data_IF_183801924950
#
_entry.id   IF_183801924950
#
_cell.length_a   1.000
_cell.length_b   1.000
_cell.length_c   1.000
_cell.angle_alpha   90.00
_cell.angle_beta   90.00
_cell.angle_gamma   90.00
#
_symmetry.space_group_name_H-M   'P 1'
#
loop_
_entity.id
_entity.type
_entity.pdbx_description
1 polymer ?
#
# COMPACT_ATOMS: atom_id res chain seq x y z
N UNK A 1 17.56 51.23 17.72
CA UNK A 1 17.07 50.09 16.84
C UNK A 1 15.63 49.44 17.35
N UNK A 2 14.59 49.84 16.74
CA UNK A 2 13.02 49.90 18.07
C UNK A 2 13.22 48.94 18.53
N UNK A 3 12.69 48.46 19.78
CA UNK A 3 11.86 47.72 20.12
C UNK A 3 10.21 46.80 19.49
N UNK A 4 10.08 47.61 19.00
CA UNK A 4 8.71 47.29 17.79
C UNK A 4 9.25 46.52 16.71
N UNK A 5 10.42 46.66 16.16
CA UNK A 5 10.88 46.48 14.91
C UNK A 5 11.61 44.86 15.25
N UNK A 6 12.44 44.75 16.60
CA UNK A 6 12.80 43.29 17.16
C UNK A 6 11.67 42.97 17.48
N UNK A 7 10.17 43.02 17.49
CA UNK A 7 9.32 42.44 18.02
C UNK A 7 8.58 41.30 17.13
N UNK A 8 8.94 42.19 16.16
CA UNK A 8 7.91 41.97 14.39
C UNK A 8 8.65 40.78 14.23
N UNK A 9 10.03 41.15 13.78
CA UNK A 9 11.35 40.43 13.32
C UNK A 9 11.44 38.93 14.43
N UNK A 10 10.88 38.92 15.73
CA UNK A 10 11.11 37.82 16.07
C UNK A 10 9.65 37.13 16.18
N UNK A 11 8.70 37.07 15.83
CA UNK A 11 7.78 36.43 15.52
C UNK A 11 7.13 36.21 14.00
N UNK A 12 7.84 36.75 13.11
CA UNK A 12 8.15 36.15 11.65
C UNK A 12 8.79 35.45 12.05
N UNK A 13 9.96 34.91 12.36
CA UNK A 13 11.10 33.69 12.97
C UNK A 13 10.27 32.27 13.64
N UNK A 14 9.26 32.74 14.44
CA UNK A 14 8.03 31.90 15.78
C UNK A 14 7.04 31.64 14.06
N UNK A 15 6.72 32.00 13.55
CA UNK A 15 5.85 31.46 12.35
C UNK A 15 6.48 30.68 11.08
N UNK A 16 7.55 30.78 10.93
CA UNK A 16 8.12 30.42 10.14
C UNK A 16 8.77 28.54 10.26
N UNK A 17 8.37 28.27 11.68
CA UNK A 17 8.76 26.46 11.93
C UNK A 17 7.93 26.08 12.15
N UNK A 18 6.32 26.44 11.63
CA UNK A 18 4.91 25.38 11.14
C UNK A 18 4.77 24.25 10.51
N UNK A 19 5.66 24.32 9.71
CA UNK A 19 5.20 23.67 8.51
C UNK A 19 6.37 22.45 8.80
N UNK A 20 6.60 21.56 9.18
CA UNK A 20 6.58 19.97 9.11
C UNK A 20 5.43 19.13 9.03
N UNK A 21 4.87 19.16 8.22
CA UNK A 21 3.99 18.36 7.86
C UNK A 21 4.41 16.89 8.12
N UNK A 22 4.01 16.21 9.35
CA UNK A 22 3.91 14.78 9.58
C UNK A 22 3.70 14.22 8.31
N UNK A 23 4.47 13.56 7.59
CA UNK A 23 4.29 12.52 6.86
C UNK A 23 3.92 11.39 7.58
N UNK A 24 2.73 10.57 6.77
CA UNK A 24 2.58 9.01 7.51
C UNK A 24 3.77 8.60 7.15
N UNK A 25 4.01 7.57 8.59
CA UNK A 25 5.15 6.86 8.27
C UNK A 25 4.81 5.11 7.68
N UNK A 26 5.52 4.90 7.06
CA UNK A 26 4.97 3.22 6.19
C UNK A 26 4.71 2.49 7.17
N UNK A 27 4.52 1.98 8.66
CA UNK A 27 4.40 1.30 9.35
C UNK A 27 3.01 1.76 9.71
N UNK A 28 2.52 2.74 9.67
CA UNK A 28 1.55 3.75 10.34
C UNK A 28 -0.23 3.48 9.29
N UNK A 29 0.84 3.68 7.91
CA UNK A 29 0.38 3.52 6.74
C UNK A 29 -0.44 1.93 6.69
N UNK A 30 0.39 0.94 6.29
CA UNK A 30 0.30 -0.74 6.91
C UNK A 30 -0.58 -0.92 7.72
N UNK A 31 -0.52 -0.33 9.14
CA UNK A 31 -1.46 -0.94 9.87
C UNK A 31 -2.83 -0.44 9.85
N UNK A 32 -2.64 1.04 8.90
CA UNK A 32 -4.21 1.93 8.94
C UNK A 32 -4.90 0.82 7.88
N UNK A 33 -4.27 0.30 7.23
CA UNK A 33 -4.94 -0.48 5.65
C UNK A 33 -4.86 -2.11 6.17
N UNK A 34 -4.33 -2.20 6.63
CA UNK A 34 -4.58 -3.76 7.62
C UNK A 34 -6.46 -3.72 8.51
N UNK A 35 -5.66 -2.75 9.37
CA UNK A 35 -7.08 -2.47 10.26
C UNK A 35 -8.40 -2.28 9.09
N UNK A 36 -8.25 -1.64 8.11
CA UNK A 36 -9.38 -1.22 7.40
C UNK A 36 -10.11 -2.92 6.40
N UNK A 37 -9.13 -3.42 6.14
CA UNK A 37 -9.32 -4.64 5.72
C UNK A 37 -10.04 -5.33 6.60
N UNK A 38 -9.66 -5.53 8.24
CA UNK A 38 -9.99 -6.65 8.88
C UNK A 38 -10.88 -6.22 9.63
N UNK A 39 -11.63 -4.94 9.86
CA UNK A 39 -12.73 -4.21 9.98
C UNK A 39 -14.14 -4.86 9.00
N UNK A 40 -13.47 -4.88 7.56
CA UNK A 40 -14.97 -4.91 6.41
C UNK A 40 -15.14 -6.35 6.61
N UNK A 41 -13.61 -7.41 6.67
CA UNK A 41 -13.72 -8.77 6.64
C UNK A 41 -14.47 -9.49 8.36
N UNK A 42 -14.34 -8.46 9.46
CA UNK A 42 -14.74 -9.04 10.70
C UNK A 42 -16.34 -8.61 10.77
N UNK A 43 -16.69 -7.72 9.81
CA UNK A 43 -18.44 -7.15 9.57
C UNK A 43 -19.09 -8.38 9.35
N UNK A 44 -20.64 -7.81 9.52
CA UNK A 44 -21.66 -8.53 9.15
C UNK A 44 -21.94 -8.87 7.73
N UNK A 45 -20.79 -8.22 6.78
CA UNK A 45 -20.85 -8.21 5.24
C UNK A 45 -21.47 -9.16 4.64
N UNK A 46 -22.43 -9.35 3.47
CA UNK A 46 -22.18 -10.34 2.48
C UNK A 46 -21.18 -10.17 2.09
N UNK A 47 -20.38 -11.69 1.11
CA UNK A 47 -19.43 -11.90 0.40
C UNK A 47 -19.01 -10.88 -0.29
N UNK A 48 -19.90 -10.49 -1.58
CA UNK A 48 -20.17 -9.37 -2.70
C UNK A 48 -19.92 -8.02 -1.99
N UNK A 49 -20.48 -7.64 -0.82
CA UNK A 49 -19.93 -6.09 -0.17
C UNK A 49 -18.47 -5.95 0.54
N UNK A 50 -18.12 -7.15 0.92
CA UNK A 50 -16.73 -7.25 1.06
C UNK A 50 -15.87 -7.08 0.01
N UNK A 51 -16.04 -7.83 -0.82
CA UNK A 51 -15.49 -7.96 -2.16
C UNK A 51 -14.81 -6.39 -2.72
N UNK A 52 -16.46 -5.30 -2.86
CA UNK A 52 -16.39 -4.20 -3.13
C UNK A 52 -15.54 -3.15 -2.05
N UNK A 53 -15.55 -3.05 -1.22
CA UNK A 53 -15.18 -2.68 0.13
C UNK A 53 -13.28 -2.66 -0.22
N UNK A 54 -12.96 -4.37 -0.07
CA UNK A 54 -11.44 -4.27 -0.15
C UNK A 54 -11.13 -3.76 -1.91
N UNK A 55 -11.97 -3.88 -2.89
CA UNK A 55 -11.30 -3.12 -4.07
C UNK A 55 -11.20 -1.61 -4.15
N UNK A 56 -12.13 -1.07 -2.77
CA UNK A 56 -11.82 0.62 -2.71
C UNK A 56 -10.42 0.52 -1.69
N UNK A 57 -10.45 -0.30 -0.81
CA UNK A 57 -8.95 -0.37 0.10
C UNK A 57 -7.92 -0.45 -1.22
N UNK A 58 -7.71 -1.65 -1.84
CA UNK A 58 -6.46 -1.64 -2.86
C UNK A 58 -6.86 -0.65 -3.86
N UNK A 59 -7.67 -0.05 -4.22
CA UNK A 59 -7.38 1.56 -5.20
C UNK A 59 -7.07 2.65 -4.44
N UNK A 60 -7.15 2.76 -3.02
CA UNK A 60 -6.57 3.78 -2.31
C UNK A 60 -5.03 3.24 -2.08
N UNK A 61 -4.41 2.03 -1.68
CA UNK A 61 -3.23 1.87 -1.32
C UNK A 61 -1.96 1.21 -1.74
N UNK A 62 -2.91 0.83 -3.48
CA UNK A 62 -1.70 0.20 -3.84
C UNK A 62 -1.35 0.49 -5.51
N UNK A 63 -0.47 0.84 -5.68
CA UNK A 63 -0.12 1.11 -6.94
C UNK A 63 -0.28 -0.35 -8.34
N UNK A 64 -1.25 -0.21 -8.34
CA UNK A 64 -2.09 -1.35 -8.95
C UNK A 64 -1.52 -1.09 -10.77
N UNK A 65 -1.41 0.15 -10.98
CA UNK A 65 -0.50 0.60 -12.17
C UNK A 65 0.64 0.26 -12.45
N UNK A 66 1.50 0.66 -11.56
CA UNK A 66 3.33 0.27 -11.43
C UNK A 66 3.44 -1.47 -11.30
N UNK A 67 2.14 -2.00 -10.47
CA UNK A 67 2.99 -3.90 -10.61
C UNK A 67 1.93 -4.25 -12.10
N UNK A 68 1.18 -3.47 -12.72
CA UNK A 68 0.73 -4.15 -13.88
C UNK A 68 1.53 -3.62 -15.17
N UNK A 69 2.50 -2.31 -14.79
CA UNK A 69 3.32 -2.13 -15.86
C UNK A 69 5.09 -2.82 -15.44
N UNK A 70 5.65 -3.26 -14.04
CA UNK A 70 6.24 -3.75 -14.01
C UNK A 70 6.07 -5.79 -14.32
N UNK A 71 4.51 -6.31 -14.38
CA UNK A 71 4.18 -7.23 -15.07
C UNK A 71 4.03 -7.25 -15.92
N UNK A 72 4.19 -6.13 -16.88
CA UNK A 72 4.59 -6.13 -18.40
C UNK A 72 5.41 -6.47 -18.91
N UNK A 73 6.61 -6.92 -18.15
CA UNK A 73 8.13 -6.74 -18.28
C UNK A 73 8.90 -6.43 -19.13
N UNK A 74 9.52 -7.27 -20.19
CA UNK A 74 10.32 -6.62 -21.41
C UNK A 74 9.33 -6.21 -22.76
N UNK A 75 8.14 -6.91 -22.61
CA UNK A 75 6.95 -6.42 -23.50
C UNK A 75 6.68 -5.03 -23.74
N UNK A 76 6.61 -4.24 -22.40
CA UNK A 76 6.53 -2.78 -22.74
C UNK A 76 7.31 -1.92 -23.44
N UNK A 77 8.59 -2.46 -24.10
CA UNK A 77 10.00 -2.12 -24.64
C UNK A 77 9.08 -1.94 -26.01
N UNK A 78 8.37 -2.73 -26.63
CA UNK A 78 8.02 -2.69 -28.35
C UNK A 78 6.15 -2.66 -28.06
N UNK A 79 5.53 -2.44 -26.95
CA UNK A 79 3.91 -2.17 -27.12
C UNK A 79 4.12 -0.53 -27.04
N UNK A 80 3.24 -0.38 -27.73
CA UNK A 80 2.67 1.05 -28.22
C UNK A 80 1.67 1.67 -27.30
N UNK A 81 1.79 3.22 -27.27
CA UNK A 81 0.98 3.71 -26.01
C UNK A 81 -0.29 3.44 -25.05
N UNK A 82 -1.35 3.05 -26.68
CA UNK A 82 -2.71 2.16 -26.78
C UNK A 82 -2.70 1.09 -26.14
N UNK A 83 -1.51 0.34 -26.13
CA UNK A 83 -1.28 -1.03 -26.16
C UNK A 83 -1.16 -1.16 -24.23
N UNK A 84 -0.26 -0.63 -23.95
CA UNK A 84 0.02 -0.10 -22.56
C UNK A 84 -0.98 0.37 -21.77
N UNK A 85 -2.38 1.62 -22.50
CA UNK A 85 -3.25 1.94 -21.92
C UNK A 85 -4.01 1.09 -21.32
N UNK A 86 -4.33 0.14 -22.39
CA UNK A 86 -5.76 -1.20 -22.44
C UNK A 86 -4.96 -2.07 -21.73
N UNK A 87 -3.76 -2.35 -21.52
CA UNK A 87 -3.05 -3.52 -21.20
C UNK A 87 -3.49 -2.86 -19.51
N UNK A 88 -3.03 -1.16 -18.74
CA UNK A 88 -3.72 -1.13 -17.55
C UNK A 88 -4.52 -1.11 -16.81
N UNK A 89 -5.80 -0.77 -18.03
CA UNK A 89 -6.91 -1.01 -17.62
C UNK A 89 -7.20 -2.56 -17.23
N UNK A 90 -6.96 -3.30 -18.20
CA UNK A 90 -7.35 -4.68 -17.81
C UNK A 90 -6.78 -5.63 -17.45
N UNK A 91 -5.22 -4.99 -16.47
CA UNK A 91 -4.52 -5.60 -15.75
C UNK A 91 -5.55 -5.07 -14.25
N UNK A 92 -5.60 -3.83 -14.34
CA UNK A 92 -6.41 -2.94 -12.88
C UNK A 92 -7.98 -3.47 -13.10
N UNK A 93 -8.17 -3.99 -14.14
CA UNK A 93 -9.81 -5.19 -13.49
C UNK A 93 -9.43 -6.82 -12.73
N UNK A 94 -8.38 -7.22 -13.57
CA UNK A 94 -8.11 -8.41 -13.50
C UNK A 94 -7.72 -8.96 -11.60
N UNK A 95 -6.70 -7.63 -11.12
CA UNK A 95 -6.18 -6.96 -10.13
C UNK A 95 -6.92 -7.39 -8.75
N UNK A 96 -7.68 -6.19 -9.03
CA UNK A 96 -8.67 -6.18 -8.38
C UNK A 96 -10.18 -7.28 -8.15
N UNK A 97 -10.21 -7.52 -8.78
CA UNK A 97 -11.47 -9.14 -8.42
C UNK A 97 -10.48 -9.99 -8.22
N UNK A 98 -9.30 -10.07 -9.10
CA UNK A 98 -8.97 -11.64 -8.09
C UNK A 98 -7.97 -11.33 -6.84
N UNK A 99 -7.53 -10.08 -6.42
CA UNK A 99 -7.00 -9.57 -5.08
C UNK A 99 -8.23 -9.54 -4.05
N UNK A 100 -9.56 -9.19 -4.15
CA UNK A 100 -10.17 -8.34 -3.63
C UNK A 100 -11.00 -10.13 -3.02
N UNK A 101 -11.47 -10.59 -4.38
CA UNK A 101 -12.06 -12.24 -3.75
C UNK A 101 -11.34 -13.11 -3.18
N UNK A 102 -10.12 -12.94 -3.02
CA UNK A 102 -9.08 -14.44 -2.33
C UNK A 102 -9.10 -13.59 -0.92
N UNK A 103 -9.10 -12.19 -0.76
CA UNK A 103 -9.09 -11.61 0.69
C UNK A 103 -10.53 -12.20 1.38
N UNK A 104 -11.39 -11.52 0.83
CA UNK A 104 -13.00 -12.26 1.10
C UNK A 104 -13.09 -13.41 1.70
N UNK A 105 -12.54 -14.40 1.29
CA UNK A 105 -12.40 -15.75 1.98
C UNK A 105 -12.15 -15.94 3.30
N UNK A 106 -11.10 -14.92 3.83
CA UNK A 106 -10.68 -14.53 4.96
C UNK A 106 -12.08 -14.25 5.97
N UNK A 107 -12.22 -14.76 7.54
CA UNK A 107 -12.72 -14.28 8.13
C UNK A 107 -12.36 -13.85 9.80
N UNK A 108 -12.03 -12.29 10.11
CA UNK A 108 -11.65 -12.07 10.92
C UNK A 108 -9.95 -12.51 10.77
N UNK A 109 -9.26 -11.59 10.53
CA UNK A 109 -8.19 -11.99 9.95
C UNK A 109 -7.49 -11.08 11.19
N UNK A 110 -6.23 -11.10 11.77
CA UNK A 110 -5.52 -11.25 12.58
C UNK A 110 -4.14 -10.42 12.80
N UNK A 111 -3.89 -9.13 11.80
CA UNK A 111 -2.41 -8.68 11.39
C UNK A 111 -1.93 -7.80 12.53
N UNK A 112 -0.38 -8.34 12.53
CA UNK A 112 0.14 -7.50 13.59
C UNK A 112 1.27 -7.01 12.89
N UNK A 113 1.40 -5.67 13.18
CA UNK A 113 2.78 -4.93 12.51
C UNK A 113 3.82 -5.38 13.44
N UNK A 114 5.13 -5.70 12.94
CA UNK A 114 6.10 -5.84 13.49
C UNK A 114 7.11 -5.02 13.62
N UNK A 115 7.43 -4.66 12.69
CA UNK A 115 8.80 -4.15 12.49
C UNK A 115 8.72 -3.37 10.93
N UNK A 116 9.66 -1.95 10.51
CA UNK A 116 9.81 -1.38 9.30
C UNK A 116 11.60 -1.40 8.98
N UNK A 117 11.95 -1.10 8.09
CA UNK A 117 12.98 -1.41 6.83
C UNK A 117 13.35 -0.49 6.29
N UNK A 118 13.96 0.88 6.09
CA UNK A 118 14.71 1.48 5.52
C UNK A 118 15.35 1.01 3.62
N UNK A 119 15.00 0.74 2.93
CA UNK A 119 15.72 0.24 1.97
C UNK A 119 16.61 0.97 1.23
N UNK A 120 16.28 1.86 0.91
CA UNK A 120 15.92 3.38 0.32
C UNK A 120 15.70 4.47 0.29
N UNK A 121 15.84 5.61 -0.39
CA UNK A 121 15.05 6.48 -0.52
C UNK A 121 13.43 6.42 -0.92
N UNK A 122 13.67 5.63 -1.68
CA UNK A 122 11.97 5.36 -2.48
C UNK A 122 11.15 4.11 -1.11
N UNK A 123 12.04 3.60 -0.90
CA UNK A 123 11.24 2.41 -0.39
C UNK A 123 11.42 1.77 0.85
N UNK A 124 10.44 1.82 1.59
CA UNK A 124 10.64 0.55 3.21
C UNK A 124 9.77 -0.34 3.05
N UNK A 125 10.27 -1.49 3.51
CA UNK A 125 9.67 -2.71 3.84
C UNK A 125 8.85 -2.92 5.10
N UNK A 126 7.53 -2.68 5.33
CA UNK A 126 7.40 -2.94 6.88
C UNK A 126 6.70 -4.63 6.98
N UNK A 127 7.08 -5.43 7.89
CA UNK A 127 7.01 -6.30 7.92
C UNK A 127 5.66 -6.93 9.26
N UNK A 128 4.91 -7.92 8.80
CA UNK A 128 4.09 -7.98 9.97
C UNK A 128 3.55 -9.59 9.77
N UNK A 129 2.89 -9.77 10.54
CA UNK A 129 2.66 -11.00 11.12
C UNK A 129 0.77 -11.81 10.74
N UNK A 130 0.34 -12.29 10.00
CA UNK A 130 -0.96 -13.02 9.85
C UNK A 130 -1.36 -14.03 10.73
N UNK A 131 -2.01 -13.81 12.15
CA UNK A 131 -2.48 -14.68 13.10
C UNK A 131 -2.46 -15.94 12.63
N UNK A 132 -2.22 -17.16 13.01
CA UNK A 132 -2.68 -18.61 12.48
C UNK A 132 -4.17 -18.83 13.36
N UNK A 133 -4.19 -20.16 12.90
CA UNK A 133 -5.63 -20.62 13.66
C UNK A 133 -5.75 -21.99 13.88
N UNK A 134 -6.77 -22.74 14.35
CA UNK A 134 -6.37 -23.97 14.29
C UNK A 134 -6.22 -24.81 13.25
N UNK A 135 -6.37 -24.41 11.85
CA UNK A 135 -6.69 -25.05 10.54
C UNK A 135 -5.52 -24.35 9.71
N UNK A 136 -4.95 -23.20 10.31
CA UNK A 136 -3.67 -22.54 9.18
C UNK A 136 -2.60 -22.16 10.24
N UNK A 137 -1.59 -22.14 9.70
CA UNK A 137 -0.40 -22.16 10.18
C UNK A 137 -0.32 -20.23 10.44
N UNK A 138 0.61 -19.62 11.42
CA UNK A 138 0.57 -17.98 10.77
C UNK A 138 1.67 -17.78 9.96
N UNK A 139 1.30 -16.70 9.17
CA UNK A 139 1.71 -16.53 8.37
C UNK A 139 2.70 -14.75 7.66
N UNK A 140 3.95 -15.22 7.48
CA UNK A 140 4.44 -13.97 7.50
C UNK A 140 4.37 -13.08 6.30
N UNK A 141 4.30 -11.47 6.06
CA UNK A 141 3.68 -10.98 5.04
C UNK A 141 5.13 -9.28 5.22
N UNK A 142 5.57 -9.46 4.60
CA UNK A 142 6.27 -7.98 4.09
C UNK A 142 5.21 -7.04 3.13
N UNK A 143 5.36 -5.89 3.33
CA UNK A 143 4.95 -4.91 2.56
C UNK A 143 5.94 -3.82 1.73
N UNK A 144 6.36 -4.02 0.86
CA UNK A 144 7.08 -3.24 -0.25
C UNK A 144 6.19 -1.84 -0.49
N UNK A 145 6.40 -0.65 0.71
CA UNK A 145 6.00 0.62 0.99
C UNK A 145 6.86 1.25 -0.42
N UNK A 146 6.53 2.13 -1.62
CA UNK A 146 6.51 3.45 -2.13
C UNK A 146 6.73 4.37 -1.31
N UNK A 147 7.90 5.11 -0.66
CA UNK A 147 8.13 6.10 0.06
C UNK A 147 8.43 7.48 -0.20
N UNK A 148 8.51 7.54 -1.96
CA UNK A 148 9.17 8.95 -2.49
C UNK A 148 8.68 10.19 -1.79
N UNK A 149 7.15 9.46 -2.56
CA UNK A 149 5.99 10.04 -2.08
C UNK A 149 5.30 10.30 -0.73
N UNK A 150 6.04 11.33 0.55
CA UNK A 150 5.61 11.10 1.70
C UNK A 150 4.03 10.97 2.20
N UNK A 151 3.53 12.20 0.93
CA UNK A 151 2.00 12.27 1.27
C UNK A 151 1.12 11.23 0.29
N UNK A 152 2.02 10.59 -0.41
CA UNK A 152 1.14 9.46 -1.14
C UNK A 152 1.71 8.15 -1.00
N UNK A 153 1.78 7.72 -0.03
CA UNK A 153 1.84 6.02 0.15
C UNK A 153 1.55 5.47 -0.58
N UNK A 154 2.44 3.96 -1.19
CA UNK A 154 1.57 2.82 -2.30
C UNK A 154 2.12 1.96 -1.88
N UNK A 155 1.52 0.57 -1.70
CA UNK A 155 1.73 -0.74 -1.51
C UNK A 155 2.26 -1.02 -3.19
N UNK A 156 3.57 -1.65 -3.28
CA UNK A 156 4.51 -2.17 -5.05
C UNK A 156 4.46 -3.22 -4.55
N UNK A 157 4.27 -3.80 -3.63
CA UNK A 157 4.49 -5.21 -3.63
C UNK A 157 4.25 -5.90 -2.35
N UNK A 158 3.68 -7.39 -2.11
CA UNK A 158 3.17 -8.28 -1.14
C UNK A 158 4.05 -9.43 -1.57
N UNK A 159 5.21 -9.85 -0.01
CA UNK A 159 5.96 -10.83 -0.30
C UNK A 159 5.45 -11.40 0.54
N UNK A 160 4.66 -12.77 0.79
CA UNK A 160 4.11 -13.75 1.42
C UNK A 160 5.09 -14.90 1.32
N UNK A 161 5.05 -15.26 2.36
CA UNK A 161 6.31 -16.58 3.38
C UNK A 161 7.68 -16.32 1.78
N UNK A 162 7.91 -15.20 1.53
CA UNK A 162 9.04 -15.22 0.52
C UNK A 162 8.80 -15.13 -0.75
N UNK A 163 7.86 -15.45 -0.78
CA UNK A 163 6.76 -15.03 -2.63
C UNK A 163 6.38 -13.69 -2.32
N UNK A 164 7.43 -13.22 -3.82
CA UNK A 164 6.43 -11.80 -4.16
C UNK A 164 5.66 -11.91 -4.77
N UNK A 165 4.29 -11.11 -4.59
CA UNK A 165 2.89 -11.23 -5.55
C UNK A 165 3.51 -10.11 -6.72
N UNK A 166 3.94 -9.26 -7.17
CA UNK A 166 4.24 -8.85 -8.17
C UNK A 166 5.40 -9.37 -9.26
N UNK A 167 6.29 -10.43 -8.53
CA UNK A 167 7.20 -11.27 -9.39
C UNK A 167 5.79 -12.15 -9.83
N UNK A 168 5.13 -12.77 -9.34
CA UNK A 168 4.25 -14.46 -9.55
C UNK A 168 3.30 -13.78 -10.86
N UNK A 169 2.74 -12.45 -10.61
CA UNK A 169 1.98 -11.32 -11.99
C UNK A 169 2.52 -11.53 -12.74
N UNK A 170 4.33 -11.58 -13.03
CA UNK A 170 5.32 -11.30 -14.25
C UNK A 170 5.52 -12.34 -14.85
N UNK A 171 5.41 -13.31 -13.90
CA UNK A 171 5.71 -14.43 -14.46
C UNK A 171 4.49 -15.41 -14.81
N UNK A 172 3.07 -14.91 -14.62
CA UNK A 172 2.14 -15.55 -15.27
C UNK A 172 1.59 -14.78 -16.48
N UNK A 173 2.41 -13.54 -17.14
CA UNK A 173 2.12 -12.66 -18.02
C UNK A 173 3.00 -12.67 -18.85
#
# INVERSE_FOLDING_TARGET
MNKKFTLAIFLIIVLANFNKAYSIEADVFVQSTVNRAAKTLGGNLSKEERIEELKKIAKDTVDINGIGFYSLGSNRKNATEDQIKRYKEAFSKYFLKSFSSRLAEYSNPEIEVNSKKIINENYTIVSSTLAGTDTRPEVKIEWRVYTKDPDNLLIRDLIIEGLSLARTQKEEF
#
